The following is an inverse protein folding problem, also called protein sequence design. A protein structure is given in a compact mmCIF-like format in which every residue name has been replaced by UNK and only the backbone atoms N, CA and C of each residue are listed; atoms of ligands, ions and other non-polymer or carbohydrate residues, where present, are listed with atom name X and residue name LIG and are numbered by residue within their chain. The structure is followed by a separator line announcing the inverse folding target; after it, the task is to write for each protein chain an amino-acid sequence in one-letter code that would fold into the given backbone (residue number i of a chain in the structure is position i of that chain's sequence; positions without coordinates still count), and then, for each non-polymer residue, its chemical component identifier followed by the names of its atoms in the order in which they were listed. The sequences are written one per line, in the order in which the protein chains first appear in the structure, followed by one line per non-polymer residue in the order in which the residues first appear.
data_IF_694701427235
#
_entry.id   IF_694701427235
#
_cell.length_a   1.000
_cell.length_b   1.000
_cell.length_c   1.000
_cell.angle_alpha   90.00
_cell.angle_beta   90.00
_cell.angle_gamma   90.00
#
_symmetry.space_group_name_H-M   'P 1'
#
loop_
_entity.id
_entity.type
_entity.pdbx_description
1 polymer ?
#
# COMPACT_ATOMS: atom_id res chain seq x y z
N UNK A 1 11.91 13.38 -17.51
CA UNK A 1 11.55 15.02 -16.99
C UNK A 1 11.78 15.62 -15.78
N UNK A 2 12.01 16.53 -15.37
CA UNK A 2 12.17 17.24 -14.14
C UNK A 2 10.39 17.30 -14.31
N UNK A 3 9.72 17.03 -13.09
CA UNK A 3 8.36 17.57 -12.25
C UNK A 3 8.71 18.56 -12.06
N UNK A 4 7.41 19.55 -12.57
CA UNK A 4 7.16 20.69 -12.96
C UNK A 4 6.51 21.55 -11.45
N UNK A 5 5.93 20.73 -10.63
CA UNK A 5 5.12 21.24 -9.65
C UNK A 5 5.30 19.92 -8.40
N UNK A 6 4.61 20.17 -6.98
CA UNK A 6 4.33 19.38 -6.03
C UNK A 6 3.07 18.48 -6.54
N UNK A 7 2.13 18.23 -7.01
CA UNK A 7 1.04 17.59 -7.28
C UNK A 7 1.80 16.63 -8.63
N UNK A 8 2.48 16.88 -9.42
CA UNK A 8 3.09 15.65 -9.87
C UNK A 8 3.52 14.98 -9.62
N UNK A 9 4.74 15.71 -8.51
CA UNK A 9 5.73 14.45 -8.13
C UNK A 9 5.16 13.34 -6.90
N UNK A 10 3.57 13.99 -6.62
CA UNK A 10 2.92 12.89 -5.15
C UNK A 10 2.12 11.90 -6.41
N UNK A 11 1.43 12.44 -7.76
CA UNK A 11 0.46 11.66 -8.34
C UNK A 11 1.57 10.82 -9.14
N UNK A 12 2.84 11.03 -9.76
CA UNK A 12 4.06 9.82 -9.98
C UNK A 12 4.09 9.21 -8.55
N UNK A 13 4.50 9.53 -7.74
CA UNK A 13 4.75 8.38 -6.79
C UNK A 13 3.69 7.46 -5.89
N UNK A 14 2.19 8.15 -6.26
CA UNK A 14 1.19 7.11 -5.98
C UNK A 14 0.83 6.46 -7.38
N UNK A 15 0.73 6.55 -8.31
CA UNK A 15 0.85 6.03 -9.76
C UNK A 15 1.92 5.22 -9.73
N UNK A 16 2.90 4.73 -8.52
CA UNK A 16 3.95 3.61 -8.55
C UNK A 16 5.11 4.05 -9.20
N UNK A 17 5.57 4.74 -9.56
CA UNK A 17 6.85 5.86 -9.85
C UNK A 17 7.76 6.12 -8.83
N UNK A 18 8.75 5.29 -8.56
CA UNK A 18 9.86 5.21 -7.68
C UNK A 18 10.80 6.30 -7.78
N UNK A 19 10.49 7.27 -7.39
CA UNK A 19 11.17 8.94 -7.23
C UNK A 19 12.32 8.16 -7.03
N UNK A 20 13.93 8.32 -8.15
CA UNK A 20 15.18 8.21 -7.12
C UNK A 20 15.88 9.24 -6.94
N UNK A 21 16.89 8.73 -6.05
CA UNK A 21 18.27 9.87 -5.10
C UNK A 21 18.30 11.18 -6.60
N UNK A 22 18.49 10.52 -7.57
CA UNK A 22 18.69 11.29 -8.56
C UNK A 22 17.61 12.28 -9.17
N UNK A 23 16.49 11.58 -9.07
CA UNK A 23 15.60 12.71 -9.52
C UNK A 23 15.29 13.48 -8.64
N UNK A 24 15.64 13.70 -6.93
CA UNK A 24 15.40 14.13 -6.08
C UNK A 24 16.44 15.58 -6.11
N UNK A 25 17.39 15.12 -6.64
CA UNK A 25 18.78 15.55 -6.72
C UNK A 25 18.83 16.58 -8.13
N UNK A 26 18.36 16.38 -9.02
CA UNK A 26 17.85 17.24 -9.82
C UNK A 26 16.84 18.24 -9.42
N UNK A 27 15.91 17.45 -9.02
CA UNK A 27 14.70 18.43 -8.64
C UNK A 27 15.32 19.84 -7.82
N UNK A 28 16.00 19.20 -6.92
CA UNK A 28 16.66 20.39 -5.60
C UNK A 28 17.42 21.40 -6.82
N UNK A 29 18.15 21.01 -7.58
CA UNK A 29 19.15 21.72 -8.70
C UNK A 29 17.68 22.91 -9.70
N UNK A 30 16.51 22.11 -9.67
CA UNK A 30 15.80 23.15 -10.46
C UNK A 30 14.75 24.05 -9.36
N UNK A 31 14.74 23.28 -8.87
CA UNK A 31 14.08 24.62 -7.08
C UNK A 31 15.11 25.52 -7.17
N UNK A 32 16.67 25.73 -6.83
CA UNK A 32 17.72 26.17 -6.59
C UNK A 32 17.88 27.38 -7.94
N UNK A 33 17.88 26.85 -8.81
CA UNK A 33 17.97 27.89 -10.07
C UNK A 33 16.74 28.14 -10.37
N UNK A 34 15.25 28.01 -10.12
CA UNK A 34 14.36 29.02 -9.82
C UNK A 34 13.84 29.62 -9.14
N UNK A 35 14.65 29.48 -7.55
CA UNK A 35 13.59 30.46 -6.49
C UNK A 35 15.31 31.24 -6.19
N UNK A 36 16.04 31.02 -6.95
CA UNK A 36 17.47 31.77 -6.46
C UNK A 36 17.75 31.62 -5.12
N UNK A 37 17.49 30.86 -4.17
CA UNK A 37 18.14 30.19 -2.93
C UNK A 37 19.11 28.72 -3.08
N UNK A 38 19.79 29.01 -2.29
CA UNK A 38 20.99 27.79 -2.49
C UNK A 38 20.55 26.72 -1.10
N UNK A 39 19.12 27.31 -0.45
CA UNK A 39 18.83 26.01 0.47
C UNK A 39 17.61 25.63 -0.20
N UNK A 40 17.54 24.45 0.49
CA UNK A 40 16.24 23.79 -0.15
C UNK A 40 14.80 24.37 0.77
N UNK A 41 14.03 24.79 -0.25
CA UNK A 41 12.74 25.19 0.72
C UNK A 41 11.87 24.95 1.79
N UNK A 42 11.83 24.99 2.01
CA UNK A 42 10.78 24.31 3.26
C UNK A 42 9.02 24.08 2.80
N UNK A 43 8.69 22.85 2.72
CA UNK A 43 7.87 22.61 1.76
C UNK A 43 7.82 22.68 0.44
N UNK A 44 9.31 23.01 0.06
CA UNK A 44 9.69 22.77 -1.68
C UNK A 44 9.26 22.02 -2.47
N UNK A 45 9.55 21.89 -3.38
CA UNK A 45 9.45 20.74 -4.49
C UNK A 45 10.52 19.37 -4.50
N UNK A 46 11.90 20.21 -3.81
CA UNK A 46 12.73 18.80 -3.22
C UNK A 46 12.41 18.45 -2.16
N UNK A 47 11.81 19.19 -1.18
CA UNK A 47 11.67 18.81 -0.03
C UNK A 47 10.60 18.11 -0.26
N UNK A 48 9.27 18.04 -1.03
CA UNK A 48 8.29 17.05 -1.64
C UNK A 48 8.76 15.49 -1.84
N UNK A 49 9.82 15.87 -3.06
CA UNK A 49 11.03 14.81 -3.92
C UNK A 49 11.20 14.30 -2.44
N UNK A 50 11.97 14.39 -1.71
CA UNK A 50 12.49 14.22 -0.55
C UNK A 50 11.68 13.27 0.11
N UNK A 51 10.68 13.48 0.70
CA UNK A 51 9.86 12.95 1.17
C UNK A 51 9.21 11.73 0.86
N UNK A 52 8.66 12.14 -0.17
CA UNK A 52 8.25 10.76 -1.11
C UNK A 52 9.26 9.89 -1.45
N UNK A 53 10.39 9.67 -2.08
CA UNK A 53 11.14 8.98 -1.81
C UNK A 53 11.36 8.19 -0.51
N UNK A 54 11.46 8.86 0.43
CA UNK A 54 12.01 8.43 1.82
C UNK A 54 10.56 7.53 2.23
N UNK A 55 9.63 7.50 2.10
CA UNK A 55 8.32 6.85 2.26
C UNK A 55 8.36 5.75 1.23
N UNK A 56 8.85 5.92 -0.18
CA UNK A 56 8.65 4.75 -1.02
C UNK A 56 9.93 3.62 -0.62
N UNK A 57 10.99 4.54 -0.50
CA UNK A 57 12.31 3.28 0.18
C UNK A 57 11.89 2.59 1.76
N UNK A 58 11.17 3.54 2.32
CA UNK A 58 10.12 2.61 3.55
C UNK A 58 9.98 1.12 3.79
N UNK A 59 8.14 1.86 2.24
CA UNK A 59 7.43 0.74 2.08
C UNK A 59 8.58 -0.30 0.92
N UNK A 60 9.02 -0.06 -0.06
CA UNK A 60 10.22 -0.93 0.03
C UNK A 60 10.75 -2.26 0.41
N UNK A 61 11.47 -1.42 1.31
CA UNK A 61 12.15 -1.95 2.51
C UNK A 61 11.46 -3.13 3.64
N UNK A 62 9.67 -2.45 4.09
CA UNK A 62 8.97 -3.30 4.55
C UNK A 62 8.37 -4.39 3.46
N UNK A 63 8.53 -3.94 2.05
CA UNK A 63 7.39 -5.41 1.22
C UNK A 63 8.75 -6.43 1.28
N UNK A 64 10.34 -5.43 0.85
CA UNK A 64 11.49 -6.88 0.82
C UNK A 64 11.66 -7.63 2.18
N UNK A 65 11.35 -6.85 3.36
CA UNK A 65 11.54 -7.82 4.61
C UNK A 65 10.90 -8.61 4.64
N UNK A 66 9.43 -8.55 4.20
CA UNK A 66 8.30 -9.58 4.07
C UNK A 66 8.24 -10.41 3.44
N UNK A 67 8.99 -10.25 2.38
CA UNK A 67 8.81 -11.06 1.38
C UNK A 67 10.42 -12.24 1.47
N UNK A 68 11.59 -11.86 2.58
CA UNK A 68 12.25 -12.64 3.25
C UNK A 68 11.71 -13.78 4.03
N UNK A 69 10.86 -13.18 4.36
CA UNK A 69 9.91 -14.23 5.68
C UNK A 69 9.28 -15.43 4.99
N UNK A 70 9.04 -16.57 5.17
CA UNK A 70 8.55 -17.68 5.12
C UNK A 70 6.82 -17.06 5.01
N UNK A 71 6.12 -17.85 4.26
CA UNK A 71 4.63 -17.11 4.53
C UNK A 71 3.93 -17.41 5.96
N UNK A 72 4.38 -18.68 6.42
CA UNK A 72 3.48 -18.93 7.90
C UNK A 72 4.48 -18.07 8.75
N UNK A 73 4.96 -17.08 8.58
CA UNK A 73 5.81 -16.04 9.25
C UNK A 73 5.07 -14.71 9.65
N UNK A 74 4.63 -14.45 8.61
CA UNK A 74 3.68 -13.05 8.45
C UNK A 74 2.75 -13.16 9.12
N UNK A 75 2.78 -11.78 10.05
CA UNK A 75 1.78 -11.37 11.80
C UNK A 75 1.07 -10.62 10.55
N UNK A 76 -0.01 -10.63 11.55
CA UNK A 76 -1.17 -9.49 11.57
C UNK A 76 -0.42 -7.98 11.33
N UNK A 77 0.34 -7.74 12.53
CA UNK A 77 1.00 -6.55 12.91
C UNK A 77 2.60 -6.35 11.68
N UNK A 78 3.12 -7.03 11.36
CA UNK A 78 3.86 -7.33 9.95
C UNK A 78 2.90 -6.26 8.92
N UNK A 79 1.97 -6.70 8.37
CA UNK A 79 1.02 -6.53 7.55
C UNK A 79 0.45 -5.04 7.41
N UNK A 80 0.42 -4.51 9.18
CA UNK A 80 -0.05 -3.62 9.75
C UNK A 80 0.42 -2.24 9.41
N UNK A 81 1.75 -2.83 9.87
CA UNK A 81 2.68 -1.79 9.83
C UNK A 81 3.41 -1.54 8.19
N UNK A 82 3.06 -2.37 6.91
CA UNK A 82 3.22 -2.12 5.33
C UNK A 82 1.92 -1.56 5.61
N UNK A 83 0.53 -2.01 6.11
CA UNK A 83 -0.59 -0.67 5.60
C UNK A 83 -0.41 0.61 6.09
N UNK A 84 0.61 0.92 6.99
CA UNK A 84 0.89 1.89 7.45
C UNK A 84 1.19 2.65 7.07
N UNK A 85 2.92 2.35 6.55
CA UNK A 85 3.94 3.10 5.57
C UNK A 85 3.55 3.27 4.22
N UNK A 86 1.99 2.31 3.81
CA UNK A 86 1.51 2.19 2.58
C UNK A 86 0.66 3.47 2.50
N UNK A 87 -0.37 3.34 3.78
CA UNK A 87 -0.86 4.58 4.23
C UNK A 87 -0.66 5.98 4.00
N UNK A 88 1.01 6.08 4.48
CA UNK A 88 1.71 7.45 4.78
C UNK A 88 2.29 7.53 3.45
N UNK A 89 2.57 6.86 2.54
CA UNK A 89 3.02 7.52 1.06
C UNK A 89 1.84 7.62 0.78
N UNK A 90 0.36 7.00 0.28
CA UNK A 90 -0.56 7.53 -0.57
C UNK A 90 -1.38 8.63 0.09
N UNK A 91 -1.45 9.06 1.86
CA UNK A 91 -2.43 9.83 2.13
C UNK A 91 -3.72 9.46 2.34
N UNK A 92 -4.13 7.84 2.31
CA UNK A 92 -5.17 7.52 2.24
C UNK A 92 -5.05 6.06 2.17
N UNK A 93 -6.45 5.27 3.10
CA UNK A 93 -5.76 3.90 2.90
C UNK A 93 -5.70 2.94 1.88
N UNK A 94 -4.78 2.33 1.80
CA UNK A 94 -4.50 1.15 0.57
C UNK A 94 -5.36 0.85 -0.09
N UNK A 95 -5.27 0.72 -1.47
CA UNK A 95 -5.94 -0.21 -2.46
C UNK A 95 -6.40 -1.54 -2.08
N UNK A 96 -7.66 -1.99 -2.61
CA UNK A 96 -7.38 -3.49 -2.74
C UNK A 96 -7.08 -3.90 -3.62
N UNK A 97 -5.78 -5.35 -3.58
CA UNK A 97 -4.76 -5.20 -4.37
C UNK A 97 -3.37 -4.52 -4.20
N UNK A 98 -3.28 -3.94 -3.30
CA UNK A 98 -2.00 -3.36 -2.77
C UNK A 98 -1.00 -4.47 -2.43
N UNK A 99 0.32 -4.12 -2.13
CA UNK A 99 1.24 -5.29 -0.98
C UNK A 99 0.34 -5.37 0.00
N UNK A 100 0.21 -4.10 0.58
CA UNK A 100 -0.05 -4.14 2.51
C UNK A 100 -1.66 -5.03 2.33
N UNK A 101 -2.52 -4.89 1.52
CA UNK A 101 -3.74 -5.92 0.81
C UNK A 101 -3.42 -7.28 0.59
N UNK A 102 -2.35 -7.55 0.12
CA UNK A 102 -1.82 -9.16 -0.01
C UNK A 102 -1.31 -10.08 0.99
N UNK A 103 0.16 -8.99 1.72
CA UNK A 103 0.25 -9.48 3.40
C UNK A 103 -0.74 -9.77 4.26
N UNK A 104 -1.38 -8.61 4.81
CA UNK A 104 -2.99 -8.91 5.68
C UNK A 104 -3.77 -10.34 4.98
N UNK A 105 -3.88 -10.85 3.85
CA UNK A 105 -4.48 -11.80 3.22
C UNK A 105 -3.79 -13.28 3.76
N UNK A 106 -2.21 -12.54 3.73
CA UNK A 106 -1.66 -13.97 4.38
C UNK A 106 -1.91 -14.43 5.89
N UNK A 107 -1.63 -13.38 6.48
CA UNK A 107 -1.58 -13.05 8.02
C UNK A 107 -2.66 -13.30 8.56
N UNK A 108 -3.78 -13.28 7.92
CA UNK A 108 -5.71 -13.52 8.12
C UNK A 108 -5.67 -14.99 8.06
N UNK A 109 -4.78 -15.70 6.94
CA UNK A 109 -4.61 -17.27 6.70
C UNK A 109 -3.71 -18.10 7.78
N UNK A 110 -2.76 -17.37 7.90
CA UNK A 110 -2.16 -17.76 9.45
C UNK A 110 -2.58 -18.48 10.81
N UNK A 111 -3.37 -16.77 10.87
CA UNK A 111 -4.57 -16.94 12.29
C UNK A 111 -5.23 -17.92 12.24
N UNK A 112 -5.92 -17.66 11.18
CA UNK A 112 -7.16 -19.07 10.85
C UNK A 112 -6.36 -20.73 10.57
N UNK A 113 -5.25 -20.88 10.23
CA UNK A 113 -5.11 -21.95 10.63
C UNK A 113 -4.18 -22.37 11.79
N UNK A 114 -3.56 -21.40 12.49
CA UNK A 114 -3.66 -21.76 14.34
C UNK A 114 -4.49 -22.28 14.88
N UNK A 115 -5.63 -21.02 14.56
CA UNK A 115 -7.41 -21.71 15.49
C UNK A 115 -7.88 -22.89 15.03
N UNK A 116 -7.57 -23.82 13.95
CA UNK A 116 -7.76 -24.57 13.64
C UNK A 116 -6.51 -25.82 14.34
N UNK A 117 -5.72 -25.71 14.52
CA UNK A 117 -4.73 -26.29 15.04
C UNK A 117 -5.09 -26.77 16.55
N UNK A 118 -5.37 -25.67 17.10
CA UNK A 118 -5.72 -25.81 18.70
C UNK A 118 -7.06 -26.35 18.76
N UNK A 119 -7.71 -25.90 18.05
CA UNK A 119 -9.34 -26.53 17.90
C UNK A 119 -9.11 -27.97 17.56
N UNK A 120 -8.72 -28.67 16.93
CA UNK A 120 -8.45 -30.09 16.60
C UNK A 120 -7.55 -30.65 17.30
N UNK A 121 -6.95 -30.05 18.68
CA UNK A 121 -6.08 -30.85 20.01
C UNK A 121 -7.72 -30.85 20.95
N UNK A 122 -8.38 -29.75 21.18
CA UNK A 122 -9.26 -29.97 22.38
C UNK A 122 -10.61 -31.05 22.19
N UNK A 123 -10.88 -30.82 20.71
CA UNK A 123 -12.33 -31.88 20.70
C UNK A 123 -11.67 -33.65 20.16
N UNK A 124 -10.34 -33.82 20.85
CA UNK A 124 -10.00 -35.22 21.03
C UNK A 124 -9.44 -35.88 22.81
N UNK A 125 -10.63 -35.28 23.64
CA UNK A 125 -10.33 -35.64 24.92
C UNK A 125 -12.23 -36.05 25.47
N UNK A 126 -13.18 -35.55 24.84
CA UNK A 126 -14.26 -35.87 24.71
C UNK A 126 -14.94 -36.97 24.30
N UNK A 127 -14.41 -38.36 24.06
CA UNK A 127 -15.04 -39.45 23.38
C UNK A 127 -14.81 -40.78 23.74
N UNK A 128 -14.40 -40.74 25.17
CA UNK A 128 -14.09 -41.93 25.34
C UNK A 128 -14.58 -42.46 27.18
N UNK A 129 -16.09 -42.02 27.42
CA UNK A 129 -16.30 -42.74 28.64
C UNK A 129 -18.31 -42.71 28.39
N UNK A 130 -18.27 -43.89 29.15
CA UNK A 130 -19.97 -44.39 28.72
C UNK A 130 -20.32 -44.77 27.72
N UNK A 131 -20.64 -45.40 27.08
CA UNK A 131 -21.77 -46.61 26.78
C UNK A 131 -22.57 -46.50 28.04
N UNK A 132 -24.20 -47.50 28.07
CA UNK A 132 -24.90 -47.72 28.35
C UNK A 132 -25.63 -46.95 29.56
N UNK A 133 -26.89 -46.40 29.01
CA UNK A 133 -28.08 -47.03 29.22
C UNK A 133 -29.28 -46.38 28.20
N UNK A 134 -30.86 -47.39 28.19
CA UNK A 134 -31.15 -46.39 27.17
C UNK A 134 -32.70 -46.19 27.98
N UNK A 135 -33.96 -45.67 28.51
CA UNK A 135 -35.01 -45.26 28.43
C UNK A 135 -35.22 -43.95 29.47
N UNK A 136 -36.30 -43.23 29.43
CA UNK A 136 -37.44 -43.76 28.99
C UNK A 136 -38.45 -41.88 29.40
N UNK A 137 -39.53 -41.92 28.34
CA UNK A 137 -40.92 -41.28 28.75
C UNK A 137 -41.17 -40.20 29.28
N UNK A 138 -41.03 -39.46 28.98
CA UNK A 138 -42.37 -38.28 28.92
C UNK A 138 -42.77 -37.07 30.46
N UNK A 139 -43.37 -36.25 29.75
CA UNK A 139 -43.79 -34.71 30.62
C UNK A 139 -43.26 -33.73 30.72
N UNK A 140 -43.24 -32.36 31.80
CA UNK A 140 -43.93 -31.64 30.86
C UNK A 140 -44.65 -30.32 31.68
N UNK A 141 -44.84 -29.47 31.37
CA UNK A 141 -45.19 -27.99 31.97
C UNK A 141 -43.70 -27.54 33.02
N UNK A 142 -44.02 -26.06 33.34
CA UNK A 142 -44.78 -25.27 32.87
C UNK A 142 -42.95 -23.80 33.10
N UNK A 143 -43.63 -22.32 33.09
CA UNK A 143 -43.25 -21.88 32.72
C UNK A 143 -43.54 -20.85 34.38
N UNK A 144 -43.47 -19.54 34.66
CA UNK A 144 -42.79 -18.68 34.23
C UNK A 144 -41.74 -17.59 35.16
N UNK A 145 -41.30 -16.31 34.82
CA UNK A 145 -40.85 -15.33 35.24
C UNK A 145 -39.67 -15.18 36.35
N UNK A 146 -38.80 -13.83 36.65
CA UNK A 146 -38.60 -13.23 37.31
C UNK A 146 -37.09 -12.66 37.75
N UNK A 147 -36.97 -11.40 38.07
CA UNK A 147 -36.05 -10.73 38.24
C UNK A 147 -35.58 -10.84 39.95
N UNK A 148 -34.44 -10.43 39.79
CA UNK A 148 -33.64 -10.24 41.47
C UNK A 148 -31.72 -10.33 41.04
N UNK A 149 -31.18 -9.73 41.26
CA UNK A 149 -30.62 -8.27 41.55
C UNK A 149 -29.52 -9.08 42.95
N UNK A 150 -28.59 -7.69 42.96
CA UNK A 150 -27.82 -7.72 44.44
C UNK A 150 -25.95 -8.69 43.96
N UNK A 151 -25.40 -7.78 43.83
CA UNK A 151 -23.94 -7.73 44.17
C UNK A 151 -23.05 -8.39 44.90
N UNK A 152 -21.86 -8.52 44.35
CA UNK A 152 -20.88 -7.97 45.51
C UNK A 152 -19.71 -7.89 44.69
N UNK A 153 -18.57 -6.99 44.17
CA UNK A 153 -17.32 -6.57 45.66
C UNK A 153 -16.24 -7.88 44.98
N UNK A 154 -14.70 -7.55 45.31
CA UNK A 154 -14.22 -5.92 45.35
C UNK A 154 -12.27 -6.40 45.15
N UNK A 155 -11.24 -5.59 44.53
CA UNK A 155 -11.28 -4.13 44.49
C UNK A 155 -10.11 -4.29 43.25
N UNK A 156 -9.83 -3.28 42.62
CA UNK A 156 -8.25 -2.27 43.16
C UNK A 156 -7.65 -2.14 41.81
N UNK A 157 -6.81 -1.24 41.58
CA UNK A 157 -6.55 0.25 42.62
C UNK A 157 -6.32 1.10 41.11
N UNK A 158 -6.36 2.31 41.56
CA UNK A 158 -5.72 3.66 40.68
C UNK A 158 -4.26 3.97 41.03
N UNK A 159 -3.62 4.68 40.43
CA UNK A 159 -3.80 6.12 40.12
C UNK A 159 -3.89 6.89 38.92
N UNK A 160 -4.66 8.22 38.37
CA UNK A 160 -5.07 9.30 39.35
C UNK A 160 -3.71 10.69 38.91
N UNK A 161 -3.34 11.12 38.07
CA UNK A 161 -3.25 12.01 38.38
C UNK A 161 -4.35 12.99 37.34
N UNK A 162 -5.02 14.08 37.58
CA UNK A 162 -4.90 15.26 36.73
C UNK A 162 -5.22 16.87 37.44
N UNK A 163 -4.37 18.10 37.47
CA UNK A 163 -4.38 18.90 38.17
C UNK A 163 -4.82 20.26 37.64
N UNK A 164 -5.90 20.61 38.20
CA UNK A 164 -6.34 22.27 37.65
C UNK A 164 -5.51 23.48 38.25
N UNK A 165 -5.33 24.15 37.42
CA UNK A 165 -4.68 25.79 37.81
C UNK A 165 -5.52 26.46 37.84
N UNK A 166 -5.78 27.08 39.22
CA UNK A 166 -6.79 28.42 39.30
C UNK A 166 -6.04 29.55 39.02
N UNK A 167 -6.83 31.08 38.76
CA UNK A 167 -6.98 31.78 38.30
C UNK A 167 -7.36 33.04 39.54
N UNK A 168 -6.51 34.52 39.25
CA UNK A 168 -6.76 35.53 39.98
C UNK A 168 -5.13 36.43 39.77
N UNK A 169 -5.12 37.23 39.06
CA UNK A 169 -4.91 38.78 39.36
C UNK A 169 -3.92 40.02 39.62
N UNK A 170 -3.38 40.68 39.33
CA UNK A 170 -3.76 42.06 39.06
C UNK A 170 -3.49 43.35 38.30
N UNK A 171 -3.69 44.56 38.19
CA UNK A 171 -3.19 45.76 37.68
C UNK A 171 -2.33 45.58 36.32
N UNK A 172 -2.37 46.75 35.71
CA UNK A 172 -2.11 47.87 34.85
C UNK A 172 -0.82 47.94 34.18
N UNK A 173 -0.59 48.25 32.45
CA UNK A 173 -1.27 49.32 32.00
C UNK A 173 -0.67 49.30 30.56
N UNK A 174 -1.31 49.70 29.44
CA UNK A 174 -2.49 50.76 29.40
C UNK A 174 -2.67 51.44 27.92
N UNK A 175 -3.43 52.08 27.59
CA UNK A 175 -4.27 52.41 26.47
C UNK A 175 -3.50 52.50 24.93
N UNK A 176 -4.28 52.13 23.81
CA UNK A 176 -5.29 52.73 23.22
C UNK A 176 -6.02 51.82 22.40
N UNK A 177 -7.69 52.13 22.23
CA UNK A 177 -8.43 52.56 21.41
C UNK A 177 -8.73 53.30 20.45
N UNK A 178 -9.31 52.47 19.87
CA UNK A 178 -9.92 52.49 18.20
C UNK A 178 -11.57 51.91 18.54
N UNK A 179 -12.72 53.07 18.06
CA UNK A 179 -13.92 52.37 17.83
C UNK A 179 -13.83 51.43 16.56
N UNK A 180 -14.98 50.45 17.06
CA UNK A 180 -15.71 49.94 15.78
C UNK A 180 -17.04 50.30 15.30
N UNK A 181 -16.92 50.57 13.74
CA UNK A 181 -18.39 50.74 13.52
C UNK A 181 -18.84 49.77 13.13
N UNK A 182 -20.49 49.44 12.42
CA UNK A 182 -21.31 48.47 12.69
C UNK A 182 -22.17 49.10 10.96
N UNK A 183 -22.83 47.50 10.97
CA UNK A 183 -23.70 48.06 9.75
C UNK A 183 -23.80 48.18 8.45
N UNK A 184 -24.70 47.16 7.67
CA UNK A 184 -24.77 47.34 6.10
C UNK A 184 -23.74 46.13 5.11
N UNK A 185 -24.21 45.72 4.27
CA UNK A 185 -25.26 44.76 3.73
C UNK A 185 -25.06 44.34 2.54
N UNK A 186 -25.78 42.76 2.32
CA UNK A 186 -25.57 42.16 0.97
C UNK A 186 -24.78 42.59 0.00
N UNK A 187 -24.24 41.09 -0.14
CA UNK A 187 -24.52 40.61 -1.99
C UNK A 187 -23.99 39.06 -1.65
N UNK A 188 -24.89 38.47 -2.50
CA UNK A 188 -24.66 36.81 -3.05
C UNK A 188 -23.06 36.83 -4.01
N UNK A 189 -22.30 36.03 -3.35
CA UNK A 189 -21.65 35.25 -4.46
C UNK A 189 -21.50 33.59 -4.68
N UNK A 190 -22.23 33.25 -5.15
CA UNK A 190 -21.96 32.11 -5.38
C UNK A 190 -21.17 31.51 -6.52
N UNK A 191 -19.63 31.09 -6.18
CA UNK A 191 -18.63 30.85 -7.29
C UNK A 191 -18.87 29.11 -7.33
N UNK A 192 -19.12 29.11 -8.45
CA UNK A 192 -19.12 27.53 -9.11
C UNK A 192 -18.26 26.60 -8.91
N UNK A 193 -18.21 25.72 -8.40
CA UNK A 193 -17.10 24.83 -8.63
C UNK A 193 -17.30 23.95 -9.56
N UNK A 194 -17.32 24.58 -10.71
CA UNK A 194 -17.32 23.16 -11.73
C UNK A 194 -17.22 22.03 -11.45
N UNK A 195 -17.97 20.98 -11.50
CA UNK A 195 -18.26 19.67 -11.94
C UNK A 195 -17.54 18.79 -13.25
N UNK A 196 -16.71 18.29 -13.28
CA UNK A 196 -16.73 18.05 -14.76
C UNK A 196 -17.47 17.14 -15.52
N UNK A 197 -18.16 17.58 -16.35
CA UNK A 197 -19.47 16.73 -16.92
C UNK A 197 -19.55 15.13 -16.68
N UNK A 198 -19.97 14.43 -16.45
CA UNK A 198 -20.09 12.58 -16.55
C UNK A 198 -19.42 12.33 -18.08
N UNK A 199 -20.16 13.25 -19.12
CA UNK A 199 -19.92 13.27 -20.36
C UNK A 199 -18.00 13.09 -20.90
N UNK A 200 -17.68 13.63 -19.98
CA UNK A 200 -16.47 14.03 -20.59
C UNK A 200 -15.28 12.83 -19.94
N UNK A 201 -15.67 12.39 -18.47
CA UNK A 201 -15.12 11.18 -17.77
C UNK A 201 -15.46 9.73 -18.95
N UNK A 202 -16.45 9.60 -19.22
CA UNK A 202 -17.24 8.63 -19.70
C UNK A 202 -16.47 8.58 -21.42
N UNK A 203 -16.25 9.79 -22.11
CA UNK A 203 -15.21 10.06 -22.78
C UNK A 203 -13.92 9.33 -22.95
N UNK A 204 -13.31 10.24 -22.20
CA UNK A 204 -12.25 10.15 -21.66
C UNK A 204 -11.29 8.35 -21.19
N UNK A 205 -12.66 7.23 -20.58
CA UNK A 205 -12.53 6.87 -20.37
C UNK A 205 -12.75 5.29 -21.49
N UNK A 206 -13.69 5.43 -22.68
CA UNK A 206 -13.62 5.18 -24.01
C UNK A 206 -11.99 4.83 -25.05
N UNK A 207 -11.28 6.38 -25.04
CA UNK A 207 -10.15 6.39 -25.02
C UNK A 207 -9.20 5.58 -24.82
N UNK A 208 -9.35 5.46 -23.39
CA UNK A 208 -8.10 4.69 -22.66
C UNK A 208 -8.57 2.99 -22.89
N UNK A 209 -9.97 2.84 -23.05
CA UNK A 209 -9.80 1.28 -24.06
C UNK A 209 -9.56 0.98 -24.88
N UNK A 210 -9.26 1.74 -25.19
CA UNK A 210 -8.71 1.54 -26.81
C UNK A 210 -7.72 1.78 -27.14
N UNK A 211 -6.79 2.30 -26.11
CA UNK A 211 -5.38 2.64 -26.15
C UNK A 211 -4.74 1.44 -25.65
N UNK A 212 -5.64 0.65 -24.28
CA UNK A 212 -4.88 -0.57 -23.92
C UNK A 212 -5.31 -1.93 -25.18
N UNK A 213 -5.85 -1.84 -25.89
CA UNK A 213 -5.91 -2.13 -26.55
C UNK A 213 -4.87 -2.77 -28.18
N UNK A 214 -4.61 -1.07 -28.24
CA UNK A 214 -3.63 -1.37 -29.19
C UNK A 214 -1.79 -1.67 -28.52
N UNK A 215 -2.09 -1.52 -26.67
CA UNK A 215 -0.77 -1.70 -25.78
C UNK A 215 -0.77 -3.53 -26.38
N UNK A 216 -2.20 -4.03 -26.11
CA UNK A 216 -2.01 -5.59 -26.64
C UNK A 216 -1.60 -6.03 -27.43
N UNK A 217 -2.00 -5.52 -28.62
CA UNK A 217 -1.39 -5.96 -29.69
C UNK A 217 -0.25 -5.49 -30.16
N UNK A 218 0.51 -4.66 -29.53
CA UNK A 218 2.32 -4.56 -29.81
C UNK A 218 3.12 -5.22 -28.60
N UNK A 219 2.40 -5.67 -27.59
CA UNK A 219 3.20 -6.80 -26.71
C UNK A 219 2.85 -8.44 -26.94
N UNK A 220 1.84 -9.00 -28.10
CA UNK A 220 1.80 -10.22 -28.90
C UNK A 220 2.87 -9.77 -29.84
N UNK A 221 2.97 -8.83 -30.80
CA UNK A 221 4.29 -8.73 -31.81
C UNK A 221 5.78 -8.83 -31.42
N UNK A 222 5.61 -7.57 -30.36
CA UNK A 222 7.16 -8.22 -29.00
C UNK A 222 7.71 -9.56 -29.10
N UNK A 223 6.24 -10.46 -28.20
CA UNK A 223 6.79 -11.81 -28.37
C UNK A 223 6.58 -12.63 -29.53
N UNK A 224 6.52 -12.29 -30.63
CA UNK A 224 6.85 -13.34 -31.92
C UNK A 224 8.33 -12.40 -32.22
N UNK A 225 8.78 -11.49 -32.14
CA UNK A 225 10.43 -10.92 -32.54
C UNK A 225 11.42 -11.72 -31.21
N UNK A 226 10.89 -11.74 -30.14
CA UNK A 226 11.66 -12.74 -29.24
C UNK A 226 11.78 -14.07 -29.26
N UNK A 227 10.60 -14.74 -30.01
CA UNK A 227 10.74 -16.24 -30.41
C UNK A 227 11.92 -15.92 -32.17
N UNK A 228 11.53 -15.09 -33.04
CA UNK A 228 12.54 -14.90 -33.61
C UNK A 228 13.80 -14.66 -33.26
N UNK A 229 14.16 -14.14 -32.87
CA UNK A 229 15.72 -14.05 -32.16
C UNK A 229 16.50 -14.93 -31.45
N UNK A 230 15.85 -15.51 -30.75
CA UNK A 230 15.83 -17.20 -29.94
C UNK A 230 16.27 -18.09 -31.53
N UNK A 231 15.54 -18.46 -32.24
CA UNK A 231 15.85 -19.09 -33.07
C UNK A 231 17.20 -18.47 -34.01
N UNK A 232 17.25 -17.77 -34.27
CA UNK A 232 18.36 -16.85 -35.07
C UNK A 232 19.87 -17.54 -34.35
N UNK A 233 19.85 -17.32 -32.58
CA UNK A 233 20.90 -17.88 -31.93
C UNK A 233 21.16 -19.40 -32.09
N UNK A 234 19.94 -20.03 -32.03
CA UNK A 234 20.01 -21.20 -32.96
C UNK A 234 20.69 -22.06 -33.99
N UNK A 235 20.64 -20.87 -34.55
CA UNK A 235 21.21 -21.68 -36.43
C UNK A 235 22.71 -20.65 -36.30
N UNK A 236 22.95 -19.80 -35.75
CA UNK A 236 24.11 -19.42 -35.30
C UNK A 236 25.42 -20.52 -34.76
N UNK A 237 24.77 -20.75 -33.70
CA UNK A 237 25.24 -22.06 -32.91
C UNK A 237 25.61 -23.60 -33.51
N UNK A 238 24.77 -23.80 -35.05
CA UNK A 238 25.06 -24.93 -35.41
C UNK A 238 25.52 -24.75 -36.90
N UNK A 239 26.34 -23.34 -36.73
CA UNK A 239 27.50 -23.33 -38.36
C UNK A 239 28.57 -23.73 -38.28
N UNK A 240 29.20 -23.65 -36.38
CA UNK A 240 30.85 -23.91 -36.07
C UNK A 240 31.00 -25.23 -36.30
N UNK A 241 30.07 -26.27 -35.87
CA UNK A 241 30.33 -27.53 -35.99
C UNK A 241 29.81 -28.61 -37.13
N UNK A 242 31.03 -27.95 -38.36
CA UNK A 242 31.71 -28.56 -39.68
C UNK A 242 32.69 -29.23 -39.10
N UNK A 243 32.48 -30.52 -39.50
CA UNK A 243 33.85 -31.89 -39.23
C UNK A 243 34.54 -31.52 -40.06
N UNK A 244 36.06 -30.90 -40.22
CA UNK A 244 36.74 -30.80 -41.23
C UNK A 244 37.71 -32.32 -41.12
N UNK A 245 37.25 -32.57 -42.64
CA UNK A 245 37.47 -33.67 -42.79
C UNK A 245 37.70 -34.76 -44.11
N UNK A 246 39.01 -34.93 -44.37
CA UNK A 246 39.38 -35.92 -45.65
C UNK A 246 39.85 -34.88 -46.84
N UNK A 247 40.97 -34.79 -46.74
CA UNK A 247 42.01 -34.66 -48.00
C UNK A 247 42.66 -36.48 -48.09
N UNK A 248 41.69 -36.95 -49.94
CA UNK A 248 42.35 -38.25 -49.59
C UNK A 248 43.66 -38.64 -50.45
N UNK A 249 44.39 -38.80 -50.06
CA UNK A 249 46.08 -39.14 -50.81
C UNK A 249 45.74 -39.45 -52.36
N UNK A 250 46.44 -39.09 -52.75
CA UNK A 250 46.57 -39.28 -54.47
C UNK A 250 48.12 -40.00 -54.56
N UNK A 251 47.61 -41.16 -54.62
CA UNK A 251 49.06 -42.36 -55.33
C UNK A 251 48.68 -41.98 -57.20
N UNK A 252 49.63 -42.74 -58.16
CA UNK A 252 49.67 -42.95 -59.39
C UNK A 252 49.73 -41.47 -60.02
N UNK A 253 50.60 -41.64 -61.09
CA UNK A 253 51.77 -42.33 -61.88
C UNK A 253 52.63 -41.71 -63.13
N UNK A 254 53.81 -41.49 -63.27
CA UNK A 254 54.08 -41.29 -64.31
C UNK A 254 55.52 -42.21 -65.04
N UNK A 255 55.57 -42.27 -66.08
CA UNK A 255 56.93 -43.17 -66.65
C UNK A 255 58.40 -42.63 -67.51
#
# INVERSE_FOLDING_TARGET
MAATDKETIKNLAENGHIITAKEVADIDKAEKALTGNDHTVKNGLAATAQSMHDKQQTVLKMEADLKSKPESDITKDDAKELQTAEARLLGHRPPAGSAAATFQSIADKNEAAHQREDASIEGKKETAVKADQNGSTDKKEDAPTKDSDVSEQKEGATPSQDEAVPAKSDASSATSDTSPPKVTDASEKKDDATVPDATEITKKKAEIIKQMGEITKKKDEIAKKDEIAKKMDEVANKKDEIPDSREPGSQDSHP
#
